data_IF_130379126237
#
_entry.id   IF_130379126237
#
_cell.length_a   1.000
_cell.length_b   1.000
_cell.length_c   1.000
_cell.angle_alpha   90.00
_cell.angle_beta   90.00
_cell.angle_gamma   90.00
#
_symmetry.space_group_name_H-M   'P 1'
#
loop_
_entity.id
_entity.type
_entity.pdbx_description
1 polymer ?
#
# COMPACT_ATOMS: atom_id res chain seq x y z
N UNK A 1 1.62 1.38 -15.64
CA UNK A 1 0.62 2.83 -16.29
C UNK A 1 -0.86 2.62 -15.99
N UNK A 2 -1.67 2.17 -16.13
CA UNK A 2 -3.08 1.96 -15.66
C UNK A 2 -3.32 2.06 -14.56
N UNK A 3 -2.72 1.88 -13.37
CA UNK A 3 -2.82 2.31 -12.25
C UNK A 3 -2.74 4.14 -12.13
N UNK A 4 -1.81 4.41 -12.80
CA UNK A 4 -1.50 6.05 -12.41
C UNK A 4 -2.08 6.42 -13.54
N UNK A 5 -2.90 5.99 -14.49
CA UNK A 5 -3.65 6.92 -15.32
C UNK A 5 -5.04 6.99 -14.53
N UNK A 6 -5.89 5.64 -14.15
CA UNK A 6 -6.57 5.72 -13.24
C UNK A 6 -6.66 6.57 -12.19
N UNK A 7 -5.88 6.54 -11.31
CA UNK A 7 -5.71 7.48 -10.17
C UNK A 7 -5.50 9.07 -10.53
N UNK A 8 -4.87 9.53 -11.32
CA UNK A 8 -4.63 10.95 -12.05
C UNK A 8 -6.07 10.93 -12.64
N UNK A 9 -6.67 10.65 -13.24
CA UNK A 9 -7.95 10.83 -13.63
C UNK A 9 -8.92 11.05 -12.62
N UNK A 10 -9.10 10.16 -11.21
CA UNK A 10 -9.21 10.12 -10.00
C UNK A 10 -9.40 11.54 -9.56
N UNK A 11 -8.37 11.59 -9.29
CA UNK A 11 -7.76 12.69 -8.52
C UNK A 11 -7.92 14.41 -9.30
N UNK A 12 -8.20 14.33 -10.48
CA UNK A 12 -8.67 15.22 -11.31
C UNK A 12 -10.00 15.50 -11.37
N UNK A 13 -10.95 14.74 -11.00
CA UNK A 13 -12.45 14.28 -10.74
C UNK A 13 -12.76 14.42 -9.32
N UNK A 14 -11.89 14.14 -8.60
CA UNK A 14 -12.16 14.52 -6.80
C UNK A 14 -12.24 15.86 -6.35
N UNK A 15 -10.91 16.67 -6.96
CA UNK A 15 -10.02 17.70 -6.93
C UNK A 15 -9.19 17.97 -5.42
N UNK A 16 -8.31 18.43 -5.44
CA UNK A 16 -6.80 18.49 -4.50
C UNK A 16 -7.54 18.49 -2.89
N UNK A 17 -8.24 19.02 -2.49
CA UNK A 17 -8.65 18.94 -1.36
C UNK A 17 -8.63 17.30 -0.87
N UNK A 18 -9.63 16.68 -1.59
CA UNK A 18 -10.09 15.05 -1.51
C UNK A 18 -8.44 14.30 -1.39
N UNK A 19 -7.89 14.75 -2.42
CA UNK A 19 -6.98 14.15 -2.96
C UNK A 19 -5.67 14.34 -2.33
N UNK A 20 -5.30 15.81 -1.27
CA UNK A 20 -4.58 15.95 -0.28
C UNK A 20 -4.71 15.12 1.31
N UNK A 21 -5.63 14.95 1.11
CA UNK A 21 -6.16 14.18 2.27
C UNK A 21 -5.84 13.04 2.48
N UNK A 22 -6.20 12.42 1.09
CA UNK A 22 -5.72 10.91 0.78
C UNK A 22 -4.64 10.80 1.28
N UNK A 23 -3.96 11.99 0.35
CA UNK A 23 -2.46 11.52 0.53
C UNK A 23 -1.42 11.77 2.20
N UNK A 24 -1.79 12.22 2.87
CA UNK A 24 -1.93 12.31 4.09
C UNK A 24 -2.17 11.50 4.95
N UNK A 25 -3.17 10.86 4.30
CA UNK A 25 -3.74 9.78 5.07
C UNK A 25 -2.74 8.44 4.74
N UNK A 26 -2.72 8.57 3.86
CA UNK A 26 -1.89 7.23 3.50
C UNK A 26 -0.45 7.16 3.65
N UNK A 27 0.01 8.57 3.91
CA UNK A 27 1.82 8.56 4.52
C UNK A 27 1.33 8.34 6.19
N UNK A 28 0.66 9.32 6.86
CA UNK A 28 0.33 8.69 8.10
C UNK A 28 -0.09 7.11 8.59
N UNK A 29 -0.84 7.08 7.50
CA UNK A 29 -1.41 5.38 7.77
C UNK A 29 -0.17 4.64 7.67
N UNK A 30 0.58 4.67 6.34
CA UNK A 30 2.28 3.90 6.58
C UNK A 30 2.93 3.99 7.78
N UNK A 31 3.30 4.82 7.99
CA UNK A 31 4.11 5.39 9.20
C UNK A 31 3.54 4.90 10.72
N UNK A 32 2.14 5.19 11.32
CA UNK A 32 1.87 4.38 12.25
C UNK A 32 1.11 2.84 12.18
N UNK A 33 1.42 2.72 11.04
CA UNK A 33 0.52 1.01 10.80
C UNK A 33 1.51 0.17 11.83
N UNK A 34 2.63 0.75 11.77
CA UNK A 34 3.89 -0.11 12.64
C UNK A 34 3.73 -0.06 13.88
N UNK A 35 3.81 0.92 14.33
CA UNK A 35 3.91 0.95 16.06
C UNK A 35 2.29 0.90 16.75
N UNK A 36 1.14 1.43 16.32
CA UNK A 36 -0.03 1.01 16.54
C UNK A 36 -0.49 -0.35 15.95
N UNK A 37 -0.29 -0.99 15.41
CA UNK A 37 -0.48 -1.98 14.97
C UNK A 37 0.07 -3.05 16.20
N UNK A 38 0.68 -2.49 17.13
CA UNK A 38 1.30 -3.79 17.89
C UNK A 38 0.21 -3.30 19.23
N UNK A 39 -0.56 -2.14 19.28
CA UNK A 39 -1.22 -2.13 20.24
C UNK A 39 -2.88 -2.73 19.80
N UNK A 40 -3.02 -3.72 18.74
CA UNK A 40 -4.23 -3.61 17.67
C UNK A 40 -3.95 -5.24 17.98
N UNK A 41 -2.73 -5.78 18.00
CA UNK A 41 -2.29 -7.19 17.99
C UNK A 41 -2.73 -8.42 19.18
N UNK A 42 -3.16 -7.50 20.48
CA UNK A 42 -4.18 -8.46 21.45
C UNK A 42 -5.34 -8.19 21.21
N UNK A 43 -6.06 -7.30 20.83
CA UNK A 43 -7.41 -7.16 20.51
C UNK A 43 -7.79 -8.39 19.34
N UNK A 44 -7.01 -8.86 18.22
CA UNK A 44 -7.23 -9.67 17.58
C UNK A 44 -7.09 -10.93 17.75
N UNK A 45 -6.22 -11.26 19.00
CA UNK A 45 -6.18 -12.84 19.32
C UNK A 45 -7.71 -12.68 20.28
N UNK A 46 -8.04 -11.65 20.90
CA UNK A 46 -9.24 -11.63 22.04
C UNK A 46 -10.58 -12.11 20.82
N UNK A 47 -10.65 -11.39 19.33
CA UNK A 47 -11.52 -11.86 18.84
C UNK A 47 -11.44 -13.07 17.77
N UNK A 48 -10.44 -14.19 18.33
CA UNK A 48 -9.87 -15.60 18.28
C UNK A 48 -9.24 -15.91 17.11
N UNK A 49 -8.20 -14.77 16.59
CA UNK A 49 -7.07 -15.07 15.59
C UNK A 49 -5.92 -15.49 16.68
N UNK A 50 -5.96 -16.78 16.50
CA UNK A 50 -4.77 -17.89 17.36
C UNK A 50 -3.37 -17.92 16.12
N UNK A 51 -3.94 -17.24 14.98
CA UNK A 51 -2.21 -17.25 14.76
C UNK A 51 -1.72 -16.48 14.65
N UNK A 52 -0.54 -16.39 15.06
CA UNK A 52 0.22 -14.96 15.40
C UNK A 52 0.89 -14.25 14.24
N UNK A 53 0.91 -15.55 12.93
CA UNK A 53 1.57 -14.51 11.77
C UNK A 53 0.30 -13.78 11.33
N UNK A 54 -0.96 -14.61 11.00
CA UNK A 54 -1.73 -13.60 10.96
C UNK A 54 -1.91 -12.06 11.75
N UNK A 55 -2.08 -12.54 12.72
CA UNK A 55 -1.95 -10.97 13.56
C UNK A 55 -1.06 -9.78 13.27
N UNK A 56 -0.10 -10.77 12.76
CA UNK A 56 0.99 -9.78 12.92
C UNK A 56 0.88 -8.61 11.75
N UNK A 57 0.21 -9.50 10.43
CA UNK A 57 0.52 -8.84 9.18
C UNK A 57 -1.28 -8.01 9.68
N UNK A 58 -2.12 -8.87 9.89
CA UNK A 58 -3.64 -7.81 9.86
C UNK A 58 -3.60 -7.23 10.66
N UNK A 59 -3.05 -6.45 11.96
CA UNK A 59 -2.89 -5.46 13.00
C UNK A 59 -2.21 -3.86 12.48
N UNK A 60 -1.18 -4.33 11.50
CA UNK A 60 -0.68 -2.93 10.55
C UNK A 60 -1.67 -2.99 9.53
N UNK A 61 -1.85 -3.53 8.67
CA UNK A 61 -3.11 -3.47 7.89
C UNK A 61 -4.69 -2.74 8.42
N UNK A 62 -4.92 -3.20 9.29
CA UNK A 62 -6.36 -2.48 10.13
C UNK A 62 -5.73 -1.25 10.21
N UNK A 63 -4.95 -0.89 11.22
CA UNK A 63 -4.48 0.58 11.64
C UNK A 63 -4.62 1.35 10.39
N UNK A 64 -3.84 0.93 9.31
CA UNK A 64 -3.50 1.92 7.99
C UNK A 64 -4.76 2.02 7.23
N UNK A 65 -5.89 1.17 7.27
CA UNK A 65 -7.19 1.48 6.63
C UNK A 65 -8.07 2.16 7.43
N UNK A 66 -7.97 1.81 9.09
CA UNK A 66 -9.06 2.77 9.43
C UNK A 66 -7.92 4.18 9.65
N UNK A 67 -6.91 4.44 9.24
CA UNK A 67 -6.35 5.97 9.33
C UNK A 67 -6.68 6.52 8.44
N UNK A 68 -6.28 5.91 6.99
CA UNK A 68 -7.22 6.40 5.57
C UNK A 68 -8.45 6.35 5.51
N UNK A 69 -8.95 5.87 5.78
CA UNK A 69 -10.56 5.60 6.06
C UNK A 69 -10.92 7.60 6.50
N UNK A 70 -10.63 7.26 8.23
CA UNK A 70 -10.82 8.34 9.48
C UNK A 70 -10.45 9.62 8.12
N UNK A 71 -9.26 10.00 7.47
CA UNK A 71 -8.63 11.10 6.35
C UNK A 71 -9.65 11.09 4.87
N UNK A 72 -10.10 10.14 4.50
CA UNK A 72 -11.10 10.17 3.76
C UNK A 72 -12.51 11.14 3.99
N UNK A 73 -13.13 10.67 5.30
CA UNK A 73 -14.19 11.29 5.76
C UNK A 73 -13.61 12.73 6.17
N UNK A 74 -12.89 13.06 6.83
CA UNK A 74 -12.04 14.16 6.58
C UNK A 74 -12.18 14.96 6.02
N UNK A 75 -11.64 14.61 4.79
CA UNK A 75 -11.91 15.07 3.69
C UNK A 75 -12.95 15.34 2.61
N UNK A 76 -13.87 15.06 2.88
CA UNK A 76 -15.35 15.18 2.73
C UNK A 76 -15.80 16.29 2.77
N UNK A 77 -15.83 15.91 4.93
CA UNK A 77 -16.27 17.33 5.52
C UNK A 77 -15.64 18.67 5.16
N UNK A 78 -14.25 18.90 4.80
CA UNK A 78 -13.79 20.11 4.49
C UNK A 78 -14.15 20.34 3.24
N UNK A 79 -14.20 19.30 2.25
CA UNK A 79 -14.38 20.01 0.72
C UNK A 79 -15.61 20.38 1.20
N UNK A 80 -17.09 19.68 1.65
CA UNK A 80 -18.03 20.62 1.35
C UNK A 80 -18.15 22.00 1.87
N UNK A 81 -17.13 22.15 2.87
CA UNK A 81 -17.16 23.46 3.47
C UNK A 81 -16.70 24.77 2.48
N UNK A 82 -15.50 24.29 2.14
CA UNK A 82 -15.09 24.93 1.12
C UNK A 82 -15.57 25.31 -0.43
N UNK A 83 -16.46 24.26 -0.78
CA UNK A 83 -17.24 24.65 -1.59
C UNK A 83 -18.66 25.47 -1.86
N UNK A 84 -19.25 25.17 -0.34
CA UNK A 84 -20.06 26.12 -0.27
C UNK A 84 -19.68 27.79 0.20
N UNK A 85 -18.27 27.76 1.15
CA UNK A 85 -17.71 29.08 1.02
C UNK A 85 -17.73 29.69 -0.12
N UNK A 86 -16.98 28.83 -1.07
CA UNK A 86 -16.84 29.68 -2.88
C UNK A 86 -17.93 30.12 -3.30
N UNK A 87 -18.88 29.17 -2.91
CA UNK A 87 -20.00 29.05 -3.97
C UNK A 87 -20.87 30.65 -3.76
N UNK A 88 -20.68 30.57 -2.27
CA UNK A 88 -21.75 31.82 -1.72
C UNK A 88 -21.64 32.80 -1.82
N UNK A 89 -19.68 33.12 -1.48
CA UNK A 89 -18.95 34.14 -0.67
C UNK A 89 -18.05 34.87 -1.83
N UNK A 90 -17.69 33.87 -3.11
CA UNK A 90 -16.53 34.38 -3.91
C UNK A 90 -17.24 34.82 -5.37
N UNK A 91 -17.37 35.64 -5.39
CA UNK A 91 -17.86 36.05 -7.42
C UNK A 91 -17.83 34.62 -7.91
N UNK A 92 -17.71 35.05 -8.87
CA UNK A 92 -18.20 33.73 -10.39
C UNK A 92 -16.82 33.41 -10.93
N UNK A 93 -15.94 34.90 -11.01
CA UNK A 93 -14.75 34.72 -11.64
C UNK A 93 -13.51 34.04 -10.79
N UNK A 94 -13.54 34.35 -9.21
CA UNK A 94 -13.00 33.50 -8.13
C UNK A 94 -13.39 31.94 -7.89
N UNK A 95 -14.55 31.83 -8.27
CA UNK A 95 -15.28 30.46 -8.39
C UNK A 95 -14.34 29.82 -9.60
N UNK A 96 -14.72 30.20 -10.30
CA UNK A 96 -14.48 29.72 -12.22
C UNK A 96 -12.29 29.25 -11.88
N UNK A 97 -11.80 30.47 -11.69
CA UNK A 97 -10.03 30.04 -11.14
C UNK A 97 -10.09 28.74 -10.10
N UNK A 98 -10.62 28.72 -8.99
CA UNK A 98 -11.02 27.78 -7.85
C UNK A 98 -11.26 26.66 -8.49
N UNK A 99 -12.66 26.66 -8.87
CA UNK A 99 -12.21 25.03 -10.01
C UNK A 99 -11.75 24.83 -10.97
N UNK A 100 -10.48 25.19 -11.79
CA UNK A 100 -9.83 25.16 -12.80
C UNK A 100 -8.64 24.44 -12.09
N UNK A 101 -8.07 25.12 -11.22
CA UNK A 101 -7.32 25.04 -10.26
C UNK A 101 -7.01 23.47 -9.15
N UNK A 102 -8.06 23.73 -8.56
CA UNK A 102 -8.27 22.41 -7.93
C UNK A 102 -8.50 21.24 -8.72
N UNK A 103 -9.01 20.95 -9.82
CA UNK A 103 -8.75 20.03 -10.75
C UNK A 103 -7.83 19.75 -11.26
N UNK A 104 -6.95 20.72 -11.65
CA UNK A 104 -5.48 20.50 -12.07
C UNK A 104 -4.44 19.95 -10.60
N UNK A 105 -4.43 20.46 -9.60
CA UNK A 105 -3.68 20.02 -8.69
C UNK A 105 -4.12 18.49 -8.36
N UNK A 106 -5.30 18.59 -8.02
CA UNK A 106 -6.13 16.95 -7.52
C UNK A 106 -5.57 16.01 -8.86
N UNK A 107 -5.20 16.23 -10.20
CA UNK A 107 -4.16 15.62 -11.21
C UNK A 107 -2.94 15.42 -10.70
N UNK A 108 -2.38 16.25 -10.13
CA UNK A 108 -0.76 16.04 -9.74
C UNK A 108 -0.75 15.55 -8.55
N UNK A 109 -1.61 15.78 -7.78
CA UNK A 109 -1.83 14.77 -6.12
C UNK A 109 -1.91 13.64 -6.56
N UNK A 110 -3.28 13.06 -7.35
CA UNK A 110 -3.86 12.10 -7.98
C UNK A 110 -2.63 11.31 -8.33
N UNK A 111 -1.87 11.76 -9.14
CA UNK A 111 -0.32 10.92 -9.71
C UNK A 111 0.61 10.76 -8.19
N UNK A 112 0.90 11.46 -7.64
CA UNK A 112 1.66 11.15 -6.06
C UNK A 112 0.89 10.66 -5.10
N UNK A 113 -0.24 10.60 -5.17
CA UNK A 113 -1.10 8.98 -4.58
C UNK A 113 -1.00 7.83 -5.56
N UNK A 114 -0.71 8.09 -6.56
CA UNK A 114 -0.47 6.92 -7.49
C UNK A 114 1.17 6.07 -7.68
N UNK A 115 1.79 6.86 -6.89
CA UNK A 115 2.99 6.47 -7.19
C UNK A 115 3.36 5.84 -5.62
N UNK A 116 2.72 6.68 -4.83
CA UNK A 116 2.39 5.83 -2.92
C UNK A 116 2.23 4.88 -3.00
N UNK A 117 0.97 4.28 -3.64
CA UNK A 117 0.46 3.18 -3.44
C UNK A 117 1.09 2.29 -4.20
N UNK A 118 2.40 2.38 -5.56
CA UNK A 118 2.87 1.39 -6.05
C UNK A 118 3.88 1.03 -4.84
N UNK A 119 4.92 2.02 -4.60
CA UNK A 119 5.54 2.31 -2.76
C UNK A 119 5.19 1.11 -2.09
N UNK A 120 3.95 1.56 -1.78
CA UNK A 120 3.70 0.44 -0.53
C UNK A 120 3.35 -1.10 -1.11
N UNK A 121 2.74 -1.35 -2.35
CA UNK A 121 2.34 -2.42 -3.22
C UNK A 121 3.77 -3.11 -2.92
N UNK A 122 4.62 -2.93 -3.51
CA UNK A 122 6.09 -3.23 -3.88
C UNK A 122 6.82 -3.35 -2.48
N UNK A 123 6.67 -2.64 -1.17
CA UNK A 123 6.88 -3.09 -0.43
C UNK A 123 6.56 -4.67 0.51
N UNK A 124 4.81 -4.46 0.03
CA UNK A 124 4.51 -5.84 0.20
C UNK A 124 4.45 -7.25 -0.36
N UNK A 125 4.71 -6.83 -1.83
CA UNK A 125 4.88 -7.71 -2.55
C UNK A 125 6.82 -8.02 -2.71
N UNK A 126 7.58 -7.18 -2.22
CA UNK A 126 8.73 -7.65 -2.26
C UNK A 126 9.67 -9.15 -1.39
N UNK A 127 9.10 -9.04 0.38
CA UNK A 127 9.11 -9.79 1.36
C UNK A 127 8.57 -11.22 0.85
N UNK A 128 7.07 -11.30 0.00
CA UNK A 128 5.78 -12.18 -0.22
C UNK A 128 6.47 -12.97 -1.18
N UNK A 129 7.23 -12.06 -2.32
CA UNK A 129 7.69 -13.16 -3.87
C UNK A 129 9.22 -13.51 -2.60
N UNK A 130 9.63 -13.01 -2.08
CA UNK A 130 10.96 -13.54 -1.25
C UNK A 130 11.13 -15.29 -1.10
N UNK A 131 9.60 -15.07 -0.54
CA UNK A 131 9.59 -16.50 0.16
C UNK A 131 8.65 -17.31 -0.43
N UNK A 132 8.12 -16.95 -1.42
CA UNK A 132 7.66 -18.05 -2.85
C UNK A 132 8.62 -18.56 -3.99
N UNK A 133 9.84 -17.40 -3.84
CA UNK A 133 11.08 -17.56 -4.56
C UNK A 133 11.60 -18.81 -3.76
N UNK A 134 11.84 -18.91 -2.60
CA UNK A 134 12.22 -20.07 -1.99
C UNK A 134 12.22 -21.34 -1.89
N UNK A 135 10.61 -21.32 -1.52
CA UNK A 135 9.84 -22.45 -1.35
C UNK A 135 9.46 -23.34 -2.69
N UNK A 136 9.89 -22.41 -3.93
CA UNK A 136 9.27 -22.66 -5.61
C UNK A 136 10.30 -23.69 -5.84
N UNK A 137 9.88 -24.91 -5.41
CA UNK A 137 10.43 -26.46 -6.00
C UNK A 137 9.87 -26.93 -7.29
N UNK A 138 10.66 -26.72 -8.63
CA UNK A 138 9.92 -27.53 -10.04
C UNK A 138 8.40 -26.98 -10.32
N UNK A 139 8.39 -27.84 -11.39
CA UNK A 139 7.18 -27.77 -12.69
C UNK A 139 5.38 -27.68 -11.65
N UNK A 140 5.55 -27.97 -10.28
CA UNK A 140 4.11 -27.61 -9.78
C UNK A 140 3.61 -26.49 -9.04
N UNK A 141 4.17 -25.39 -9.25
CA UNK A 141 4.02 -23.86 -8.68
C UNK A 141 2.45 -23.73 -8.80
N UNK A 142 1.64 -23.66 -7.77
CA UNK A 142 0.08 -23.11 -8.23
C UNK A 142 0.48 -21.80 -8.22
N UNK A 143 -0.44 -21.56 -9.25
CA UNK A 143 -0.62 -19.83 -10.43
C UNK A 143 -0.07 -19.03 -9.56
N UNK A 144 -0.60 -18.64 -8.10
CA UNK A 144 -0.77 -17.39 -7.73
C UNK A 144 0.50 -16.93 -7.15
N UNK A 145 1.72 -18.28 -6.85
CA UNK A 145 2.90 -18.27 -6.46
C UNK A 145 3.77 -17.91 -7.86
N UNK A 146 2.99 -18.29 -8.70
CA UNK A 146 4.12 -17.98 -10.23
C UNK A 146 4.06 -16.31 -11.05
N UNK A 147 2.54 -15.56 -10.16
CA UNK A 147 1.98 -14.65 -10.54
C UNK A 147 3.21 -13.67 -9.89
N UNK A 148 3.32 -14.06 -8.33
CA UNK A 148 4.27 -13.57 -7.41
C UNK A 148 5.64 -13.51 -7.50
N UNK A 149 5.62 -14.63 -8.03
CA UNK A 149 7.42 -14.55 -8.42
C UNK A 149 8.00 -13.13 -9.15
N UNK A 150 6.89 -13.86 -10.49
CA UNK A 150 7.14 -12.77 -12.04
C UNK A 150 7.17 -11.08 -10.89
N UNK A 151 6.08 -11.09 -10.53
CA UNK A 151 5.89 -9.41 -10.12
C UNK A 151 6.91 -9.18 -9.10
N UNK A 152 7.16 -10.21 -8.36
CA UNK A 152 9.31 -10.20 -7.32
C UNK A 152 10.67 -9.79 -8.10
N UNK A 153 10.44 -10.51 -9.44
CA UNK A 153 11.04 -9.93 -10.22
C UNK A 153 11.13 -9.14 -11.30
N UNK A 154 10.31 -8.62 -11.33
CA UNK A 154 9.70 -7.66 -12.67
C UNK A 154 9.98 -5.73 -11.75
N UNK A 155 9.57 -6.56 -10.06
CA UNK A 155 10.05 -5.96 -9.45
C UNK A 155 11.75 -5.16 -8.87
N UNK A 156 12.32 -6.51 -8.90
CA UNK A 156 13.79 -6.55 -8.65
C UNK A 156 14.80 -5.42 -9.57
N UNK A 157 13.97 -5.22 -10.70
CA UNK A 157 14.55 -5.09 -12.02
C UNK A 157 14.22 -3.26 -11.97
N UNK A 158 13.35 -3.48 -11.10
CA UNK A 158 12.59 -1.49 -11.49
C UNK A 158 13.04 -0.79 -9.93
N UNK A 159 13.42 0.61 -10.50
CA UNK A 159 13.52 1.56 -9.42
C UNK A 159 12.82 1.49 -8.16
N UNK A 160 11.42 0.60 -8.47
CA UNK A 160 10.77 0.54 -7.47
C UNK A 160 11.18 -0.60 -5.95
N UNK A 161 11.68 -1.32 -6.75
CA UNK A 161 12.65 -2.45 -6.03
C UNK A 161 13.67 -1.82 -4.91
N UNK A 162 14.19 -0.87 -5.52
CA UNK A 162 15.37 -0.22 -4.65
C UNK A 162 15.17 0.32 -3.48
N UNK A 163 14.11 1.30 -3.47
CA UNK A 163 12.58 1.88 -2.88
C UNK A 163 12.43 1.02 -1.60
N UNK A 164 11.69 -0.32 -2.41
CA UNK A 164 10.66 -0.79 -1.57
C UNK A 164 11.99 -1.76 -0.42
N UNK A 165 13.00 -2.13 -0.93
CA UNK A 165 14.09 -2.94 -0.22
C UNK A 165 14.36 -1.61 1.03
N UNK A 166 14.68 -0.57 0.72
CA UNK A 166 14.87 0.77 1.72
C UNK A 166 13.81 0.64 2.74
N UNK A 167 12.78 0.09 2.31
CA UNK A 167 11.70 0.91 3.21
C UNK A 167 10.78 -0.40 4.13
N UNK A 168 11.49 -1.53 3.37
CA UNK A 168 11.29 -2.80 3.71
C UNK A 168 10.84 -2.92 5.61
N UNK A 169 9.35 -3.38 6.31
CA UNK A 169 9.26 -3.49 7.15
C UNK A 169 9.48 -4.36 7.82
N UNK A 170 10.17 -5.63 7.12
CA UNK A 170 10.12 -7.28 7.74
C UNK A 170 11.79 -7.29 8.28
N UNK A 171 11.23 -7.97 9.54
CA UNK A 171 12.74 -8.30 10.49
C UNK A 171 13.60 -9.29 9.62
N UNK A 172 15.16 -9.16 9.60
CA UNK A 172 15.30 -9.72 8.85
C UNK A 172 15.77 -11.24 9.40
N UNK A 173 14.91 -11.88 10.40
CA UNK A 173 14.72 -13.61 10.93
C UNK A 173 13.55 -13.93 9.75
N UNK A 174 12.22 -13.08 9.06
CA UNK A 174 11.94 -13.55 8.11
C UNK A 174 12.96 -14.04 7.17
N UNK A 175 13.48 -13.03 6.27
CA UNK A 175 14.12 -13.80 5.23
C UNK A 175 15.26 -14.73 5.45
N UNK A 176 16.03 -14.84 6.99
CA UNK A 176 16.69 -16.19 7.33
C UNK A 176 15.91 -17.53 7.45
N UNK A 177 14.51 -17.32 8.09
CA UNK A 177 13.35 -18.54 8.01
C UNK A 177 13.14 -18.81 6.09
N UNK A 178 13.08 -17.88 5.63
CA UNK A 178 12.72 -18.42 4.10
C UNK A 178 13.73 -18.75 3.26
N UNK A 179 15.22 -18.47 3.54
CA UNK A 179 16.73 -19.20 2.98
C UNK A 179 16.76 -20.69 3.40
N UNK A 180 16.37 -21.01 5.31
CA UNK A 180 16.38 -21.81 5.57
C UNK A 180 15.37 -22.99 5.27
N UNK A 181 14.16 -22.69 5.03
CA UNK A 181 13.18 -23.41 3.98
C UNK A 181 13.56 -23.38 2.77
N UNK A 182 14.28 -22.94 1.96
CA UNK A 182 14.92 -22.55 0.86
C UNK A 182 16.12 -24.07 0.79
N UNK A 183 17.08 -24.37 1.88
CA UNK A 183 18.04 -24.82 1.46
C UNK A 183 17.38 -26.26 2.25
N UNK A 184 16.29 -26.40 2.85
CA UNK A 184 15.59 -28.19 2.75
C UNK A 184 15.18 -28.33 1.93
N UNK A 185 13.93 -27.31 1.28
CA UNK A 185 13.59 -27.66 -0.45
C UNK A 185 13.99 -27.91 -1.14
N UNK A 186 14.94 -27.57 -1.52
CA UNK A 186 15.99 -27.35 -2.68
C UNK A 186 17.49 -28.47 -2.41
N UNK A 187 17.29 -29.38 -1.41
CA UNK A 187 18.36 -30.24 -1.14
C UNK A 187 18.05 -31.27 -1.74
N UNK A 188 19.41 -31.70 -2.93
CA UNK A 188 19.25 -33.15 -4.11
C UNK A 188 18.85 -33.95 -3.22
N UNK A 189 18.76 -34.56 -2.24
CA UNK A 189 18.58 -35.34 -1.82
C UNK A 189 17.03 -36.13 -1.23
N UNK A 190 16.31 -35.03 -1.39
CA UNK A 190 14.74 -35.13 -1.66
C UNK A 190 14.88 -35.59 -2.76
N UNK A 191 15.19 -35.40 -3.85
CA UNK A 191 14.80 -35.67 -5.17
C UNK A 191 14.96 -36.95 -5.39
N UNK A 192 15.51 -37.73 -4.57
CA UNK A 192 16.17 -39.69 -4.56
C UNK A 192 15.46 -40.34 -3.91
N UNK A 193 14.21 -40.40 -3.46
CA UNK A 193 12.68 -40.84 -3.42
C UNK A 193 11.76 -40.68 -4.13
#
# INVERSE_FOLDING_TARGET
LVLLASLAGLGYRQGAIRVAFSFVGIVLGAVLAGPLGRLVKPVLVVFGLKAPTLAWLLAPLIVFVLISVGFKVAALMVHQKVDVHFKYHAGDLRLALWDRLNRRLGLCLGLANATLYIILLSAVIYPLSYWTVQVATSDEEPRSARVLNRLGQDLQGSGFGRVARAIDPMPQVWYDSADFVGVICNNPLNDAR
#
